data_IF_059672969005
#
_entry.id   IF_059672969005
#
_cell.length_a   1.000
_cell.length_b   1.000
_cell.length_c   1.000
_cell.angle_alpha   90.00
_cell.angle_beta   90.00
_cell.angle_gamma   90.00
#
_symmetry.space_group_name_H-M   'P 1'
#
loop_
_entity.id
_entity.type
_entity.pdbx_description
1 polymer ?
#
# COMPACT_ATOMS: atom_id res chain seq x y z
N UNK A 1 50.07 -21.56 69.13
CA UNK A 1 50.85 -23.34 69.12
C UNK A 1 50.23 -23.51 67.79
N UNK A 2 50.50 -23.53 66.59
CA UNK A 2 50.14 -25.35 65.64
C UNK A 2 48.80 -24.67 65.40
N UNK A 3 49.10 -25.13 63.58
CA UNK A 3 49.76 -25.58 62.77
C UNK A 3 49.27 -24.96 61.01
N UNK A 4 50.37 -25.02 60.40
CA UNK A 4 50.44 -24.14 58.96
C UNK A 4 49.67 -25.38 58.22
N UNK A 5 49.15 -24.90 56.78
CA UNK A 5 49.35 -24.91 55.12
C UNK A 5 49.24 -26.83 54.57
N UNK A 6 48.69 -26.97 53.95
CA UNK A 6 48.58 -27.19 52.05
C UNK A 6 47.79 -28.22 51.48
N UNK A 7 46.98 -27.53 50.57
CA UNK A 7 47.14 -27.59 49.27
C UNK A 7 45.77 -28.98 48.91
N UNK A 8 44.87 -28.73 47.64
CA UNK A 8 45.03 -28.28 46.38
C UNK A 8 43.77 -27.80 45.60
N UNK A 9 43.53 -27.17 44.80
CA UNK A 9 42.73 -26.48 43.89
C UNK A 9 42.07 -27.54 42.77
N UNK A 10 40.69 -27.08 42.74
CA UNK A 10 39.89 -27.17 41.53
C UNK A 10 38.71 -26.40 41.16
N UNK A 11 39.40 -25.68 40.06
CA UNK A 11 38.65 -24.60 39.99
C UNK A 11 37.30 -24.83 38.85
N UNK A 12 36.59 -24.88 38.60
CA UNK A 12 35.77 -24.48 37.32
C UNK A 12 34.60 -23.47 37.46
N UNK A 13 35.11 -22.08 36.83
CA UNK A 13 33.91 -20.83 36.44
C UNK A 13 33.92 -20.85 35.49
N UNK A 14 32.16 -20.95 34.80
CA UNK A 14 31.58 -20.73 33.86
C UNK A 14 30.38 -20.17 34.02
N UNK A 15 30.21 -18.87 34.23
CA UNK A 15 28.93 -17.68 33.98
C UNK A 15 28.76 -17.46 32.32
N UNK A 16 27.65 -18.68 31.92
CA UNK A 16 27.20 -18.62 30.68
C UNK A 16 26.32 -17.40 30.81
N UNK A 17 26.36 -15.96 30.41
CA UNK A 17 25.23 -15.34 29.93
C UNK A 17 24.41 -15.28 29.08
N UNK A 18 23.67 -15.81 29.09
CA UNK A 18 22.18 -16.21 27.78
C UNK A 18 21.48 -15.18 27.50
N UNK A 19 22.85 -14.14 26.31
CA UNK A 19 22.61 -13.17 25.83
C UNK A 19 21.56 -13.93 24.67
N UNK A 20 20.54 -14.23 24.49
CA UNK A 20 19.54 -14.59 23.44
C UNK A 20 19.10 -13.76 22.81
N UNK A 21 19.81 -13.24 21.66
CA UNK A 21 18.94 -12.31 20.58
C UNK A 21 17.67 -12.60 20.39
N UNK A 22 16.73 -12.02 20.56
CA UNK A 22 15.41 -12.68 19.77
C UNK A 22 15.53 -11.73 18.28
N UNK A 23 15.46 -13.23 17.83
CA UNK A 23 15.05 -13.50 16.12
C UNK A 23 13.90 -12.82 16.06
N UNK A 24 13.84 -11.20 15.56
CA UNK A 24 13.14 -10.57 14.87
C UNK A 24 12.07 -10.94 13.68
N UNK A 25 11.17 -11.28 14.18
CA UNK A 25 10.25 -12.43 13.14
C UNK A 25 10.20 -11.30 11.92
N UNK A 26 11.07 -11.55 11.18
CA UNK A 26 10.48 -10.68 9.99
C UNK A 26 9.49 -11.21 9.09
N UNK A 27 8.56 -10.40 9.40
CA UNK A 27 7.30 -11.16 9.24
C UNK A 27 7.13 -11.05 7.46
N UNK A 28 7.15 -12.14 7.04
CA UNK A 28 7.25 -12.00 5.53
C UNK A 28 5.68 -10.93 5.08
N UNK A 29 6.14 -10.48 4.65
CA UNK A 29 4.79 -9.95 3.95
C UNK A 29 4.10 -10.43 2.66
N UNK A 30 3.30 -10.81 2.94
CA UNK A 30 2.14 -11.74 2.10
C UNK A 30 2.57 -11.83 0.76
N UNK A 31 3.04 -13.28 0.46
CA UNK A 31 3.02 -13.38 -0.71
C UNK A 31 2.31 -13.35 -1.71
N UNK A 32 1.11 -13.04 -1.38
CA UNK A 32 -0.08 -12.72 -2.48
C UNK A 32 -0.17 -11.53 -2.89
N UNK A 33 0.71 -10.35 -3.13
CA UNK A 33 1.09 -9.41 -3.88
C UNK A 33 1.59 -8.92 -4.88
N UNK A 34 2.80 -10.24 -4.28
CA UNK A 34 3.66 -10.12 -5.74
C UNK A 34 3.02 -10.99 -7.60
N UNK A 35 1.69 -11.88 -7.05
CA UNK A 35 0.73 -12.65 -8.05
C UNK A 35 0.04 -11.60 -8.50
N UNK A 36 -0.01 -10.44 -8.48
CA UNK A 36 -1.18 -9.57 -9.01
C UNK A 36 -0.66 -8.85 -10.52
N UNK A 37 -1.43 -9.26 -11.42
CA UNK A 37 -1.31 -8.71 -12.80
C UNK A 37 -1.58 -7.49 -12.57
N UNK A 38 -0.87 -6.23 -13.51
CA UNK A 38 -1.48 -4.58 -13.90
C UNK A 38 -2.97 -4.70 -14.22
N UNK A 39 -3.34 -3.43 -13.41
CA UNK A 39 -4.89 -3.04 -14.28
C UNK A 39 -4.59 -2.60 -15.40
N UNK A 40 -5.78 -3.07 -16.23
CA UNK A 40 -5.92 -2.97 -17.57
C UNK A 40 -7.25 -2.57 -18.17
N UNK A 41 -8.15 -1.96 -17.22
CA UNK A 41 -8.92 -0.99 -17.11
C UNK A 41 -9.36 -0.37 -16.36
N UNK A 42 -10.59 0.13 -16.31
CA UNK A 42 -11.68 0.35 -15.00
C UNK A 42 -12.99 -0.09 -15.17
N UNK A 43 -13.47 -0.27 -13.94
CA UNK A 43 -14.95 -0.81 -13.83
C UNK A 43 -15.09 -0.06 -12.31
N UNK A 44 -17.09 0.32 -12.61
CA UNK A 44 -17.67 0.75 -11.71
C UNK A 44 -18.56 0.14 -10.66
N UNK A 45 -18.30 -0.23 -9.66
CA UNK A 45 -18.92 -0.93 -8.52
C UNK A 45 -20.16 -0.70 -9.00
N UNK A 46 -20.65 0.62 -9.17
CA UNK A 46 -22.37 1.31 -8.50
C UNK A 46 -22.84 1.55 -9.78
N UNK A 47 -22.73 1.46 -10.61
CA UNK A 47 -23.65 1.13 -12.02
C UNK A 47 -22.78 2.76 -12.17
N UNK A 48 -22.02 3.49 -12.48
CA UNK A 48 -21.40 4.62 -12.69
C UNK A 48 -20.49 5.57 -12.05
N UNK A 49 -21.24 5.46 -10.93
CA UNK A 49 -21.16 7.04 -9.84
C UNK A 49 -19.71 6.90 -9.44
N UNK A 50 -18.76 6.17 -9.37
CA UNK A 50 -17.10 5.73 -8.98
C UNK A 50 -16.63 4.76 -10.13
N UNK A 51 -15.58 5.03 -10.48
CA UNK A 51 -14.74 4.63 -11.02
C UNK A 51 -13.62 3.92 -10.88
N UNK A 52 -13.33 3.03 -10.83
CA UNK A 52 -11.61 2.15 -10.13
C UNK A 52 -10.95 1.80 -11.14
N UNK A 53 -9.70 1.48 -10.88
CA UNK A 53 -8.52 0.59 -11.43
C UNK A 53 -9.37 -1.16 -11.43
N UNK A 54 -8.87 -1.43 -12.32
CA UNK A 54 -9.42 -3.23 -12.68
C UNK A 54 -8.87 -3.81 -13.47
N UNK A 55 -8.68 -5.55 -13.48
CA UNK A 55 -8.03 -6.25 -14.27
C UNK A 55 -8.12 -6.12 -15.74
N UNK A 56 -9.19 -5.61 -15.75
CA UNK A 56 -9.72 -5.38 -17.82
C UNK A 56 -11.02 -4.26 -17.34
N UNK A 57 -10.97 -3.97 -18.46
CA UNK A 57 -12.34 -2.97 -19.21
C UNK A 57 -13.92 -3.53 -18.67
N UNK A 58 -15.06 -2.88 -17.39
CA UNK A 58 -15.92 -3.54 -17.12
C UNK A 58 -15.99 -4.92 -16.65
N UNK A 59 -14.98 -5.10 -15.75
CA UNK A 59 -14.91 -6.89 -15.48
C UNK A 59 -15.64 -6.56 -13.76
N UNK A 60 -15.49 -5.51 -13.05
CA UNK A 60 -15.55 -5.66 -11.65
C UNK A 60 -14.23 -6.27 -10.79
N UNK A 61 -13.27 -6.85 -11.33
CA UNK A 61 -12.44 -7.72 -10.89
C UNK A 61 -10.95 -6.14 -10.20
N UNK A 62 -11.31 -5.37 -9.24
CA UNK A 62 -10.03 -4.58 -8.73
C UNK A 62 -9.15 -4.77 -8.26
N UNK A 63 -8.36 -6.07 -8.25
CA UNK A 63 -7.83 -6.68 -7.61
C UNK A 63 -6.47 -6.96 -8.61
N UNK A 64 -6.00 -5.89 -8.92
CA UNK A 64 -4.30 -5.12 -9.60
C UNK A 64 -3.42 -4.33 -8.97
N UNK A 65 -2.61 -3.81 -9.79
CA UNK A 65 -1.27 -3.21 -9.09
C UNK A 65 -1.73 -2.47 -10.50
N UNK A 66 -1.17 -1.15 -9.87
CA UNK A 66 -0.42 0.05 -10.51
C UNK A 66 0.78 0.80 -10.27
N UNK A 67 2.07 0.84 -10.96
CA UNK A 67 3.39 1.47 -10.93
C UNK A 67 4.03 1.90 -11.42
N UNK A 68 4.92 2.52 -11.54
CA UNK A 68 5.44 3.26 -12.27
C UNK A 68 5.37 2.48 -13.61
N UNK A 69 5.37 3.42 -14.74
CA UNK A 69 5.28 2.92 -15.97
C UNK A 69 3.92 2.07 -16.47
N UNK A 70 3.45 1.88 -16.41
CA UNK A 70 1.59 1.92 -16.39
C UNK A 70 1.26 3.14 -16.80
N UNK A 71 0.09 3.00 -18.08
CA UNK A 71 -0.53 3.49 -18.91
C UNK A 71 -0.01 4.15 -20.05
N UNK A 72 -0.69 3.92 -21.03
CA UNK A 72 -0.36 5.03 -22.13
C UNK A 72 -1.15 6.02 -23.29
N UNK A 73 -1.38 6.68 -23.77
CA UNK A 73 -2.68 7.32 -24.29
C UNK A 73 -2.91 6.43 -25.56
N UNK A 74 -4.50 5.75 -25.01
CA UNK A 74 -5.36 4.55 -25.86
C UNK A 74 -4.79 3.35 -26.06
N UNK A 75 -4.29 2.82 -24.69
CA UNK A 75 -4.28 1.90 -24.22
C UNK A 75 -5.19 1.31 -22.98
N UNK A 76 -5.80 0.10 -22.60
CA UNK A 76 -6.36 0.04 -21.72
C UNK A 76 -5.89 0.31 -20.32
N UNK A 77 -4.85 0.40 -20.06
CA UNK A 77 -4.41 1.02 -18.87
C UNK A 77 -4.69 2.35 -18.74
N UNK A 78 -4.53 3.29 -19.87
CA UNK A 78 -5.06 5.01 -19.71
C UNK A 78 -6.13 4.67 -18.59
N UNK A 79 -7.36 4.22 -19.21
CA UNK A 79 -8.29 4.49 -18.09
C UNK A 79 -8.22 4.05 -16.54
N UNK A 80 -7.56 2.81 -16.13
CA UNK A 80 -6.78 2.49 -14.77
C UNK A 80 -6.52 3.58 -14.52
N UNK A 81 -5.42 4.28 -14.65
CA UNK A 81 -4.51 5.18 -14.61
C UNK A 81 -5.02 6.29 -14.34
N UNK A 82 -5.73 7.05 -14.89
CA UNK A 82 -6.56 8.31 -14.91
C UNK A 82 -7.54 8.33 -13.98
N UNK A 83 -8.38 7.04 -13.64
CA UNK A 83 -9.03 7.12 -12.50
C UNK A 83 -8.28 7.01 -11.21
N UNK A 84 -7.15 6.65 -10.84
CA UNK A 84 -6.22 6.99 -9.73
C UNK A 84 -5.99 8.28 -9.75
N UNK A 85 -5.52 8.93 -10.53
CA UNK A 85 -5.02 10.49 -10.88
C UNK A 85 -5.95 11.05 -10.96
N UNK A 86 -7.30 10.67 -10.99
CA UNK A 86 -8.59 11.75 -10.50
C UNK A 86 -8.75 11.00 -8.89
N UNK A 87 -8.98 10.42 -8.03
CA UNK A 87 -9.05 10.43 -7.13
C UNK A 87 -7.58 10.88 -6.37
N UNK A 88 -6.67 10.62 -6.98
CA UNK A 88 -5.88 11.68 -6.40
C UNK A 88 -5.93 13.09 -6.07
N UNK A 89 -6.34 13.81 -6.82
CA UNK A 89 -6.60 15.47 -7.60
C UNK A 89 -7.87 15.37 -6.60
N UNK A 90 -8.80 15.36 -7.28
CA UNK A 90 -10.03 15.65 -6.59
C UNK A 90 -10.02 14.62 -4.74
N UNK A 91 -9.55 13.97 -4.90
CA UNK A 91 -10.01 13.83 -3.13
C UNK A 91 -9.02 13.30 -2.20
N UNK A 92 -7.72 13.70 -2.51
CA UNK A 92 -6.54 13.82 -1.69
C UNK A 92 -5.69 15.31 -1.67
N UNK A 93 -6.51 16.20 -2.80
CA UNK A 93 -5.66 17.36 -3.24
C UNK A 93 -4.29 17.34 -3.68
N UNK A 94 -3.67 16.53 -4.59
CA UNK A 94 -2.51 15.97 -4.82
C UNK A 94 -2.27 17.15 -6.03
N UNK A 95 -1.50 17.68 -6.43
CA UNK A 95 -0.82 18.08 -7.43
C UNK A 95 -0.17 18.02 -8.49
N UNK A 96 -1.15 17.04 -9.35
CA UNK A 96 -0.46 16.28 -10.71
C UNK A 96 -1.64 16.33 -11.84
N UNK A 97 -1.01 16.27 -13.07
CA UNK A 97 -1.52 15.86 -14.17
C UNK A 97 -2.24 14.67 -14.18
N UNK A 98 -3.74 14.76 -14.80
CA UNK A 98 -4.52 13.76 -15.20
C UNK A 98 -4.38 13.27 -16.22
N UNK A 99 -3.35 12.18 -16.82
CA UNK A 99 -2.88 12.28 -18.13
C UNK A 99 -2.77 10.74 -18.09
N UNK A 100 -3.16 10.03 -17.40
CA UNK A 100 -3.18 8.42 -17.65
C UNK A 100 -1.95 7.58 -17.94
N UNK A 101 -0.82 8.48 -17.51
CA UNK A 101 0.10 7.83 -17.28
C UNK A 101 0.61 7.99 -15.77
N UNK A 102 1.33 6.79 -15.44
CA UNK A 102 1.76 6.29 -14.02
C UNK A 102 3.69 6.90 -14.14
N UNK A 103 3.66 8.24 -13.97
CA UNK A 103 4.74 8.63 -13.84
C UNK A 103 5.38 8.97 -12.78
N UNK A 104 6.64 9.82 -12.21
CA UNK A 104 6.95 9.89 -11.08
C UNK A 104 6.06 10.93 -9.88
N UNK A 105 5.14 11.44 -10.84
CA UNK A 105 4.59 12.49 -9.74
C UNK A 105 3.05 11.43 -9.20
N UNK A 106 2.90 10.61 -10.21
CA UNK A 106 1.89 9.87 -9.64
C UNK A 106 2.43 8.82 -8.69
N UNK A 107 3.14 8.45 -8.78
CA UNK A 107 3.96 7.87 -7.64
C UNK A 107 4.23 8.28 -6.20
N UNK A 108 4.61 9.83 -6.51
CA UNK A 108 4.71 10.41 -5.33
C UNK A 108 3.58 10.86 -4.57
N UNK A 109 2.55 11.00 -5.49
CA UNK A 109 1.25 11.00 -5.11
C UNK A 109 0.85 9.82 -4.33
N UNK A 110 0.75 8.78 -4.85
CA UNK A 110 0.46 7.49 -4.40
C UNK A 110 1.15 7.53 -2.55
N UNK A 111 2.37 7.71 -2.78
CA UNK A 111 2.94 7.56 -1.71
C UNK A 111 2.53 8.30 -0.56
N UNK A 112 2.15 9.57 -0.91
CA UNK A 112 1.65 10.82 0.21
C UNK A 112 0.07 10.11 0.49
N UNK A 113 -0.49 9.65 -0.25
CA UNK A 113 -1.78 9.08 0.10
C UNK A 113 -1.77 7.52 0.83
N UNK A 114 -0.91 6.79 0.33
CA UNK A 114 -0.60 5.76 1.59
C UNK A 114 -0.16 6.25 3.53
N UNK A 115 0.85 7.24 2.80
CA UNK A 115 1.54 7.83 4.11
C UNK A 115 -0.08 8.72 4.73
N UNK A 116 -0.73 9.00 3.96
CA UNK A 116 -2.14 10.25 5.06
C UNK A 116 -2.81 8.67 5.32
N UNK A 117 -3.05 7.80 5.29
CA UNK A 117 -4.03 6.34 5.77
C UNK A 117 -3.23 5.97 6.51
N UNK A 118 -2.06 6.00 6.87
CA UNK A 118 -1.34 5.41 7.74
C UNK A 118 -0.85 6.60 9.14
N UNK A 119 -1.34 7.32 8.87
CA UNK A 119 -0.93 8.72 9.95
C UNK A 119 -2.16 8.91 10.35
N UNK A 120 -3.42 9.17 9.71
CA UNK A 120 -4.43 9.52 10.03
C UNK A 120 -5.63 8.06 10.21
N UNK A 121 -5.23 7.17 9.93
CA UNK A 121 -6.52 5.77 9.68
C UNK A 121 -5.38 4.88 9.88
N UNK A 122 -4.41 4.78 11.08
CA UNK A 122 -3.72 3.70 10.96
C UNK A 122 -3.63 2.24 9.95
N UNK A 123 -3.79 2.88 8.89
CA UNK A 123 -4.23 1.83 7.49
C UNK A 123 -2.87 0.52 7.53
N UNK A 124 -1.48 0.87 8.46
CA UNK A 124 -0.61 -0.29 8.19
C UNK A 124 -0.08 -0.89 6.74
N UNK A 125 0.14 0.04 5.48
CA UNK A 125 0.28 0.14 4.47
C UNK A 125 1.77 -0.13 4.07
N UNK A 126 2.16 -0.45 3.17
CA UNK A 126 3.79 -0.16 2.75
C UNK A 126 3.61 1.44 1.69
N UNK A 127 4.52 2.11 2.24
CA UNK A 127 4.64 3.53 1.61
C UNK A 127 5.58 3.01 0.16
N UNK A 128 5.32 2.39 -0.81
CA UNK A 128 5.95 1.75 -1.83
C UNK A 128 5.73 3.27 -3.37
N UNK A 129 4.38 3.83 -3.28
CA UNK A 129 4.31 4.52 -4.41
C UNK A 129 3.47 3.14 -5.48
N UNK A 130 3.08 2.29 -4.99
CA UNK A 130 2.15 1.31 -5.85
C UNK A 130 0.85 1.10 -5.08
N UNK A 131 0.32 0.90 -6.05
CA UNK A 131 -1.54 1.16 -6.18
C UNK A 131 -1.65 -0.50 -6.03
N UNK A 132 -2.72 -0.95 -5.09
CA UNK A 132 -2.54 -2.44 -4.92
C UNK A 132 -3.94 -2.65 -4.40
N UNK A 133 -4.55 -3.85 -4.19
CA UNK A 133 -5.34 -4.00 -3.15
C UNK A 133 -5.81 -3.11 -2.05
N UNK A 134 -4.57 -2.98 -1.03
CA UNK A 134 -4.61 -2.77 0.45
C UNK A 134 -5.28 -0.74 0.35
N UNK A 135 -4.25 -0.34 -0.89
CA UNK A 135 -3.92 1.12 -0.82
C UNK A 135 -5.73 1.27 -1.67
N UNK A 136 -5.94 0.49 -2.42
CA UNK A 136 -7.63 0.88 -3.11
C UNK A 136 -8.40 0.87 -1.91
N UNK A 137 -8.64 -0.12 -0.97
CA UNK A 137 -9.40 -0.49 0.22
C UNK A 137 -9.71 0.88 0.72
N UNK A 138 -8.50 1.28 1.44
CA UNK A 138 -8.22 2.88 2.00
C UNK A 138 -8.72 4.07 1.54
N UNK A 139 -8.24 4.20 -0.06
CA UNK A 139 -8.75 5.32 -0.30
C UNK A 139 -10.22 5.58 -0.80
N UNK A 140 -10.06 7.04 -0.74
CA UNK A 140 -11.79 7.94 -1.68
C UNK A 140 -11.61 7.88 -2.80
N UNK A 141 -12.50 7.75 -3.14
CA UNK A 141 -13.21 8.30 -4.47
C UNK A 141 -13.32 8.92 -5.16
N UNK A 142 -13.68 9.45 -5.89
CA UNK A 142 -14.38 10.53 -6.84
C UNK A 142 -15.72 9.92 -6.83
N UNK A 143 -17.18 10.17 -6.85
CA UNK A 143 -18.37 9.91 -6.86
C UNK A 143 -19.23 10.85 -7.20
N UNK A 144 -19.79 10.81 -8.16
CA UNK A 144 -20.95 11.53 -9.00
C UNK A 144 -21.90 11.07 -8.74
N UNK A 145 -22.84 12.52 -7.81
CA UNK A 145 -23.95 12.12 -7.39
C UNK A 145 -25.18 12.98 -8.47
N UNK A 146 -25.93 11.99 -9.37
CA UNK A 146 -26.72 12.45 -10.16
C UNK A 146 -28.03 12.92 -9.94
N UNK A 147 -28.10 13.19 -8.68
CA UNK A 147 -29.66 13.44 -7.79
C UNK A 147 -29.35 15.39 -7.88
N UNK A 148 -27.81 15.20 -7.20
CA UNK A 148 -27.27 16.55 -6.86
C UNK A 148 -26.44 17.13 -7.43
N UNK A 149 -26.03 16.58 -9.13
CA UNK A 149 -25.60 17.04 -9.72
C UNK A 149 -23.88 17.89 -9.49
N UNK A 150 -23.21 17.09 -8.51
CA UNK A 150 -22.25 17.60 -8.13
C UNK A 150 -21.18 16.26 -7.36
N UNK A 151 -19.88 16.13 -7.47
CA UNK A 151 -18.72 15.24 -6.86
C UNK A 151 -18.65 15.15 -5.46
N UNK A 152 -18.53 13.89 -5.23
CA UNK A 152 -18.41 13.97 -3.54
C UNK A 152 -17.07 12.95 -3.58
N UNK A 153 -16.29 12.93 -2.29
CA UNK A 153 -15.48 11.75 -2.55
C UNK A 153 -15.81 10.82 -1.05
N UNK A 154 -15.96 10.05 -1.68
CA UNK A 154 -16.59 8.95 -1.23
C UNK A 154 -15.72 7.47 -0.35
N UNK A 155 -16.07 6.83 0.40
CA UNK A 155 -14.95 5.73 0.82
C UNK A 155 -14.65 6.52 2.77
N UNK A 156 -15.04 5.85 3.66
CA UNK A 156 -14.59 4.12 3.94
C UNK A 156 -16.20 4.25 4.83
N UNK A 157 -16.60 2.41 5.24
CA UNK A 157 -15.62 1.66 5.51
C UNK A 157 -15.42 0.74 4.85
N UNK A 158 -14.27 -0.26 4.75
CA UNK A 158 -14.59 -2.08 4.29
C UNK A 158 -15.76 -2.75 5.16
#
# INVERSE_FOLDING_TARGET
MRALLRATAVIVATLFAVSGLTVGAAQGAPAAVAALGHCHGDSSPDGGHTVLPSTSPNSGNYNCLLSQGDGFAGGDQYYAVRALQEAAVYCYGQQIGIDGLFGANTKQAVKNIQTFHNVFGGAGLTVDGIYGPNTRAVMAWPYWSFTEQRFYCWGQPV
#
